data_IF_826317230317
#
_entry.id   IF_826317230317
#
_cell.length_a   1.000
_cell.length_b   1.000
_cell.length_c   1.000
_cell.angle_alpha   90.00
_cell.angle_beta   90.00
_cell.angle_gamma   90.00
#
_symmetry.space_group_name_H-M   'P 1'
#
loop_
_entity.id
_entity.type
_entity.pdbx_description
1 polymer ?
#
# COMPACT_ATOMS: atom_id res chain seq x y z
N UNK A 1 -36.59 -13.80 26.79
CA UNK A 1 -36.32 -15.12 25.45
C UNK A 1 -36.56 -13.91 24.17
N UNK A 2 -36.67 -13.73 23.90
CA UNK A 2 -37.29 -12.15 22.36
C UNK A 2 -35.83 -11.77 22.54
N UNK A 3 -35.51 -10.70 23.64
CA UNK A 3 -34.52 -9.29 23.88
C UNK A 3 -32.95 -10.01 23.71
N UNK A 4 -33.17 -11.26 24.27
CA UNK A 4 -31.60 -11.71 24.32
C UNK A 4 -30.86 -12.59 23.00
N UNK A 5 -31.97 -12.97 21.87
CA UNK A 5 -31.71 -12.91 20.44
C UNK A 5 -31.38 -12.02 19.89
N UNK A 6 -31.72 -10.67 20.17
CA UNK A 6 -31.77 -9.41 19.69
C UNK A 6 -30.65 -8.85 19.69
N UNK A 7 -30.26 -9.23 20.87
CA UNK A 7 -28.69 -8.97 21.13
C UNK A 7 -27.37 -9.72 20.79
N UNK A 8 -28.01 -10.83 20.75
CA UNK A 8 -26.76 -11.42 20.29
C UNK A 8 -26.90 -11.68 18.38
N UNK A 9 -28.06 -11.50 17.87
CA UNK A 9 -28.03 -10.43 15.93
C UNK A 9 -27.37 -9.21 16.09
N UNK A 10 -27.14 -8.51 17.15
CA UNK A 10 -26.79 -7.11 16.49
C UNK A 10 -25.31 -7.22 17.26
N UNK A 11 -25.22 -8.24 18.28
CA UNK A 11 -23.47 -8.29 18.43
C UNK A 11 -22.77 -8.86 17.26
N UNK A 12 -23.48 -10.00 17.04
CA UNK A 12 -22.78 -10.45 15.86
C UNK A 12 -22.95 -9.55 14.82
N UNK A 13 -24.04 -8.91 14.07
CA UNK A 13 -23.69 -8.19 13.27
C UNK A 13 -22.66 -7.11 13.71
N UNK A 14 -22.28 -6.53 14.70
CA UNK A 14 -21.28 -5.28 15.15
C UNK A 14 -19.78 -5.98 15.21
N UNK A 15 -20.02 -7.38 15.23
CA UNK A 15 -19.07 -8.31 14.86
C UNK A 15 -17.81 -8.23 13.57
N UNK A 16 -19.13 -8.68 12.73
CA UNK A 16 -19.00 -8.65 11.18
C UNK A 16 -18.24 -7.33 10.99
N UNK A 17 -19.16 -6.54 10.62
CA UNK A 17 -18.95 -5.34 10.48
C UNK A 17 -17.29 -4.28 10.80
N UNK A 18 -16.90 -4.70 12.35
CA UNK A 18 -15.76 -4.17 12.88
C UNK A 18 -14.67 -5.55 12.13
N UNK A 19 -14.79 -6.57 11.90
CA UNK A 19 -14.21 -7.64 11.05
C UNK A 19 -13.78 -6.87 9.50
N UNK A 20 -15.15 -6.62 8.78
CA UNK A 20 -15.05 -6.00 7.74
C UNK A 20 -14.54 -4.83 7.37
N UNK A 21 -14.52 -4.07 8.55
CA UNK A 21 -13.44 -2.82 8.01
C UNK A 21 -11.82 -2.81 8.91
N UNK A 22 -11.64 -3.38 9.23
CA UNK A 22 -10.16 -4.07 9.88
C UNK A 22 -9.79 -4.80 8.61
N UNK A 23 -10.74 -5.79 7.72
CA UNK A 23 -9.63 -6.22 6.48
C UNK A 23 -9.90 -5.17 5.73
N UNK A 24 -10.45 -4.36 5.28
CA UNK A 24 -10.80 -3.19 4.18
C UNK A 24 -8.87 -2.35 4.75
N UNK A 25 -8.91 -1.92 6.27
CA UNK A 25 -7.66 -1.34 6.19
C UNK A 25 -6.38 -2.07 6.11
N UNK A 26 -6.79 -3.33 6.40
CA UNK A 26 -5.40 -4.07 6.48
C UNK A 26 -5.03 -4.29 5.03
N UNK A 27 -6.14 -4.66 3.82
CA UNK A 27 -5.90 -4.37 2.55
C UNK A 27 -5.02 -2.71 2.20
N UNK A 28 -5.59 -2.12 2.34
CA UNK A 28 -5.20 -0.66 2.24
C UNK A 28 -3.89 -0.64 2.58
N UNK A 29 -3.35 -1.12 3.68
CA UNK A 29 -2.09 -1.33 4.61
C UNK A 29 -0.85 -2.43 3.10
N UNK A 30 -1.19 -3.19 3.31
CA UNK A 30 -0.77 -4.22 2.04
C UNK A 30 -0.36 -3.55 0.51
N UNK A 31 -1.55 -2.87 0.05
CA UNK A 31 -1.18 -1.84 -0.96
C UNK A 31 -0.26 -0.68 -0.74
N UNK A 32 -0.45 -0.10 0.07
CA UNK A 32 0.97 0.74 0.22
C UNK A 32 2.47 0.43 0.59
N UNK A 33 2.09 -0.89 1.35
CA UNK A 33 3.44 -1.71 1.68
C UNK A 33 4.04 -2.22 0.50
N UNK A 34 3.00 -2.67 -0.84
CA UNK A 34 3.55 -2.90 -2.30
C UNK A 34 3.95 -1.89 -3.04
N UNK A 35 3.64 -0.68 -2.90
CA UNK A 35 3.44 0.37 -3.64
C UNK A 35 5.27 1.05 -3.23
N UNK A 36 5.33 0.99 -1.85
CA UNK A 36 6.45 1.59 -1.10
C UNK A 36 7.71 0.83 -1.62
N UNK A 37 7.48 -0.81 -1.67
CA UNK A 37 8.09 -1.71 -1.95
C UNK A 37 8.60 -1.32 -3.55
N UNK A 38 8.04 -1.30 -4.79
CA UNK A 38 7.83 -0.94 -6.08
C UNK A 38 9.12 0.25 -5.78
N UNK A 39 8.48 1.40 -5.56
CA UNK A 39 9.63 2.65 -5.36
C UNK A 39 10.93 2.33 -4.72
N UNK A 40 10.95 1.35 -3.51
CA UNK A 40 12.47 0.85 -3.17
C UNK A 40 13.19 0.65 -3.89
N UNK A 41 12.53 -0.22 -4.95
CA UNK A 41 13.07 -1.31 -6.51
C UNK A 41 13.42 -0.13 -7.26
N UNK A 42 12.83 0.92 -7.51
CA UNK A 42 12.82 2.04 -8.83
C UNK A 42 14.14 2.73 -8.05
N UNK A 43 14.01 3.39 -6.80
CA UNK A 43 15.18 4.01 -6.45
C UNK A 43 16.71 2.83 -6.54
N UNK A 44 16.54 2.21 -6.21
CA UNK A 44 17.73 1.00 -6.11
C UNK A 44 18.29 0.78 -7.76
N UNK A 45 17.69 0.71 -8.70
CA UNK A 45 17.43 0.42 -9.57
C UNK A 45 18.35 1.90 -10.64
N UNK A 46 17.83 3.12 -10.22
CA UNK A 46 18.82 4.48 -10.46
C UNK A 46 19.90 4.66 -9.61
N UNK A 47 20.23 4.04 -8.27
CA UNK A 47 21.18 4.36 -7.70
C UNK A 47 22.38 3.62 -8.47
N UNK A 48 22.37 2.22 -9.14
CA UNK A 48 22.76 1.40 -9.67
C UNK A 48 23.06 1.69 -11.19
N UNK A 49 22.43 2.24 -12.05
CA UNK A 49 22.42 2.61 -12.87
C UNK A 49 23.23 4.37 -12.69
N UNK A 50 23.23 5.21 -12.14
CA UNK A 50 23.90 6.28 -11.95
C UNK A 50 25.14 6.23 -11.60
N UNK A 51 25.05 5.19 -10.96
CA UNK A 51 26.99 4.29 -10.34
C UNK A 51 27.65 3.84 -11.65
N UNK A 52 26.86 3.67 -12.45
CA UNK A 52 27.53 2.45 -13.79
C UNK A 52 27.27 3.95 -15.09
N UNK A 53 26.96 5.03 -14.90
CA UNK A 53 27.32 6.16 -15.88
C UNK A 53 28.64 6.66 -16.07
N UNK A 54 29.10 6.77 -17.50
CA UNK A 54 30.13 7.42 -17.31
C UNK A 54 30.00 9.08 -16.59
N UNK A 55 31.26 9.67 -16.48
CA UNK A 55 30.96 11.28 -16.14
C UNK A 55 30.42 11.88 -17.58
N UNK A 56 29.27 12.72 -16.85
CA UNK A 56 28.99 13.33 -17.98
C UNK A 56 27.68 13.08 -18.60
N UNK A 57 27.26 11.84 -18.60
CA UNK A 57 25.76 11.22 -18.87
C UNK A 57 25.06 11.22 -17.91
N UNK A 58 23.57 11.49 -18.40
CA UNK A 58 22.62 12.07 -17.45
C UNK A 58 22.40 13.12 -16.92
N UNK A 59 23.58 14.53 -17.07
CA UNK A 59 23.31 15.85 -17.06
C UNK A 59 22.62 16.77 -17.81
N UNK A 60 22.19 16.42 -19.03
CA UNK A 60 21.54 16.89 -19.93
C UNK A 60 20.61 15.78 -20.56
N UNK A 61 19.32 15.85 -20.20
CA UNK A 61 18.12 15.53 -20.42
C UNK A 61 17.68 16.45 -21.20
N UNK A 62 17.60 15.80 -22.99
CA UNK A 62 16.94 16.86 -23.68
C UNK A 62 15.44 16.92 -23.45
N UNK A 63 15.33 18.13 -22.45
CA UNK A 63 13.70 18.85 -22.27
C UNK A 63 12.99 19.21 -23.48
N UNK A 64 13.22 18.61 -23.96
CA UNK A 64 11.79 18.64 -25.94
C UNK A 64 10.97 19.91 -24.88
N UNK A 65 10.99 21.20 -25.54
CA UNK A 65 9.72 22.24 -25.14
C UNK A 65 8.32 22.15 -26.27
#
# INVERSE_FOLDING_TARGET
>A
MSDSLAIAQSFAAMQASSTQQALQTEMLRQQAASDQAVVTLLQQGVDQMQATLPAGQGQSVDISA
#
